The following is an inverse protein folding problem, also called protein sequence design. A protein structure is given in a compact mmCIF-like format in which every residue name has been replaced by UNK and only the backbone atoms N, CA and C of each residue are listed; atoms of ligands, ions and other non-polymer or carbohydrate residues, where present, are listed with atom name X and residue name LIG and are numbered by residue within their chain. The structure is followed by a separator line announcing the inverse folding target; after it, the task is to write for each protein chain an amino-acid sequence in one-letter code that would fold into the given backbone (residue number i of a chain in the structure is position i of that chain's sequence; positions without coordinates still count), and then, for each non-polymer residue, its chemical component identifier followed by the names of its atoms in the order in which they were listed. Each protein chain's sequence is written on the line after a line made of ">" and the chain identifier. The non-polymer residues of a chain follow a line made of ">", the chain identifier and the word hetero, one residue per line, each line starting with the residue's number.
data_IF_496069258393
#
_entry.id   IF_496069258393
#
_cell.length_a   1.000
_cell.length_b   1.000
_cell.length_c   1.000
_cell.angle_alpha   90.00
_cell.angle_beta   90.00
_cell.angle_gamma   90.00
#
_symmetry.space_group_name_H-M   'P 1'
#
loop_
_entity.id
_entity.type
_entity.pdbx_description
1 polymer ?
#
# COMPACT_ATOMS: atom_id res chain seq x y z
N UNK A 1 6.54 15.42 -5.21
CA UNK A 1 7.55 14.83 -4.36
C UNK A 1 7.64 13.28 -4.37
N UNK A 2 9.19 12.84 -4.62
CA UNK A 2 8.93 11.18 -5.00
C UNK A 2 8.84 10.84 -3.77
N UNK A 3 7.55 9.32 -3.70
CA UNK A 3 7.48 8.37 -2.92
C UNK A 3 7.74 7.27 -3.77
N UNK A 4 8.07 6.39 -2.88
CA UNK A 4 8.46 4.78 -2.74
C UNK A 4 7.72 3.96 -1.94
N UNK A 5 6.86 2.36 -2.28
CA UNK A 5 6.87 1.84 -1.77
C UNK A 5 7.50 0.80 -0.96
N UNK A 6 7.60 0.21 0.72
CA UNK A 6 9.16 -0.26 0.82
C UNK A 6 8.56 -2.00 0.21
N UNK A 7 7.63 -2.09 -0.53
CA UNK A 7 7.33 -3.48 -1.09
C UNK A 7 8.65 -3.35 -2.57
N UNK A 8 8.68 -2.38 -2.84
CA UNK A 8 9.70 -2.47 -3.94
C UNK A 8 11.21 -2.59 -3.27
N UNK A 9 11.49 -2.87 -1.93
CA UNK A 9 12.82 -2.60 -1.12
C UNK A 9 12.75 -3.80 -0.66
N UNK A 10 11.82 -5.10 -0.83
CA UNK A 10 12.01 -6.31 0.25
C UNK A 10 13.72 -7.06 0.31
N UNK A 11 14.55 -7.28 -0.69
CA UNK A 11 15.16 -7.49 -0.94
C UNK A 11 16.49 -6.62 -0.19
N UNK A 12 16.50 -5.30 -0.36
CA UNK A 12 17.15 -4.45 0.13
C UNK A 12 17.28 -4.00 1.72
N UNK A 13 16.10 -4.85 2.10
CA UNK A 13 15.54 -4.36 3.56
C UNK A 13 15.43 -5.85 4.44
N UNK A 14 15.24 -7.26 3.60
CA UNK A 14 15.36 -8.35 3.72
C UNK A 14 13.75 -8.55 4.48
N UNK A 15 12.89 -9.33 4.51
CA UNK A 15 11.48 -9.86 4.85
C UNK A 15 11.45 -9.84 6.13
N UNK A 16 10.83 -9.38 6.84
CA UNK A 16 10.42 -9.34 8.11
C UNK A 16 8.34 -9.61 8.03
N UNK A 17 8.57 -10.81 8.86
CA UNK A 17 7.12 -11.04 8.83
C UNK A 17 6.75 -10.76 10.41
N UNK A 18 5.72 -10.00 10.79
CA UNK A 18 5.73 -9.50 12.04
C UNK A 18 4.99 -10.76 12.38
N UNK A 19 5.60 -10.77 14.24
CA UNK A 19 5.12 -11.98 15.01
C UNK A 19 4.29 -12.67 14.96
N UNK A 20 2.85 -11.67 14.42
CA UNK A 20 1.54 -11.98 14.32
C UNK A 20 0.74 -12.30 13.26
N UNK A 21 1.68 -12.88 12.29
CA UNK A 21 0.99 -12.94 10.60
C UNK A 21 0.42 -14.41 10.92
N UNK A 22 0.66 -15.41 11.61
CA UNK A 22 -0.46 -16.10 12.39
C UNK A 22 -2.01 -16.04 12.47
N UNK A 23 -2.30 -14.39 12.33
CA UNK A 23 -4.12 -14.17 12.92
C UNK A 23 -4.31 -14.16 11.78
N UNK A 24 -4.04 -14.07 10.23
CA UNK A 24 -4.59 -14.14 9.14
C UNK A 24 -4.69 -15.25 8.01
N UNK A 25 -3.74 -16.39 8.47
CA UNK A 25 -3.75 -17.78 7.66
C UNK A 25 -3.06 -17.18 6.01
N UNK A 26 -2.74 -16.06 5.64
CA UNK A 26 -2.57 -15.79 4.54
C UNK A 26 -0.88 -16.29 4.47
N UNK A 27 -0.67 -16.17 3.31
CA UNK A 27 1.04 -16.95 3.12
C UNK A 27 1.50 -15.89 3.77
N UNK A 28 2.17 -16.14 4.78
CA UNK A 28 3.81 -15.06 5.16
C UNK A 28 4.56 -15.31 3.89
N UNK A 29 4.87 -14.28 3.31
CA UNK A 29 5.59 -13.90 2.66
C UNK A 29 6.96 -14.85 2.99
N UNK A 30 7.07 -15.84 2.66
CA UNK A 30 8.24 -16.54 2.37
C UNK A 30 9.63 -15.29 2.08
N UNK A 31 9.63 -15.08 3.40
CA UNK A 31 11.26 -14.48 3.31
C UNK A 31 11.94 -15.21 4.41
N UNK A 32 13.11 -14.91 3.87
CA UNK A 32 14.31 -15.38 5.23
C UNK A 32 14.31 -13.91 6.36
N UNK A 33 14.51 -14.67 7.34
CA UNK A 33 14.09 -13.63 8.55
C UNK A 33 15.83 -13.38 8.80
N UNK A 34 16.42 -13.19 8.35
CA UNK A 34 18.02 -12.28 7.68
C UNK A 34 17.93 -10.98 7.50
N UNK A 35 18.03 -9.79 7.75
CA UNK A 35 18.13 -9.10 7.49
C UNK A 35 18.97 -8.43 6.46
N UNK A 36 17.55 -7.61 5.04
CA UNK A 36 18.63 -7.31 4.15
C UNK A 36 20.25 -6.35 4.69
N UNK A 37 20.36 -5.79 3.42
CA UNK A 37 22.02 -5.37 3.48
C UNK A 37 21.84 -4.06 3.88
N UNK A 38 20.32 -3.07 4.22
CA UNK A 38 20.02 -2.00 4.91
C UNK A 38 18.91 -2.19 6.61
N UNK A 39 19.49 -1.44 7.36
CA UNK A 39 18.53 -1.94 8.56
C UNK A 39 17.18 -0.62 8.13
N UNK A 40 15.80 -0.98 8.72
CA UNK A 40 14.97 -0.17 7.92
C UNK A 40 15.19 1.11 8.77
N UNK A 41 15.52 1.51 9.94
CA UNK A 41 16.30 2.73 10.90
C UNK A 41 17.29 3.62 9.82
N UNK A 42 18.26 3.09 8.89
CA UNK A 42 18.86 3.69 8.17
C UNK A 42 18.45 3.90 6.77
N UNK A 43 17.16 3.19 6.68
CA UNK A 43 16.13 3.55 5.25
C UNK A 43 15.73 5.14 5.01
N UNK A 44 15.43 5.94 5.89
CA UNK A 44 15.17 7.21 5.80
C UNK A 44 16.24 7.72 4.96
N UNK A 45 17.51 8.01 5.57
CA UNK A 45 18.85 8.72 4.74
C UNK A 45 19.23 8.29 3.43
N UNK A 46 19.20 6.32 3.44
CA UNK A 46 19.01 6.11 2.23
C UNK A 46 18.06 6.86 0.91
N UNK A 47 16.79 7.22 1.50
CA UNK A 47 15.72 7.40 0.66
C UNK A 47 15.87 9.09 0.08
N UNK A 48 16.51 9.86 1.15
CA UNK A 48 16.84 10.95 1.03
C UNK A 48 17.80 11.54 0.27
N UNK A 49 19.11 10.59 0.45
CA UNK A 49 20.10 10.49 -0.70
C UNK A 49 19.65 10.03 -2.21
N UNK A 50 18.40 10.08 -2.19
CA UNK A 50 18.07 9.45 -3.85
C UNK A 50 17.25 10.51 -4.17
N UNK A 51 16.80 11.86 -3.62
CA UNK A 51 15.68 12.56 -4.03
C UNK A 51 14.33 11.71 -3.69
N UNK A 52 14.09 10.72 -2.28
CA UNK A 52 12.82 10.47 -1.97
C UNK A 52 12.60 11.47 -0.94
N UNK A 53 11.27 11.69 -0.96
CA UNK A 53 10.88 13.07 0.23
C UNK A 53 9.61 12.17 0.84
N UNK A 54 9.19 11.30 0.27
CA UNK A 54 8.07 10.09 1.23
C UNK A 54 7.82 8.57 0.53
N UNK A 55 7.55 8.11 1.69
CA UNK A 55 7.67 6.42 2.23
C UNK A 55 6.17 5.92 2.33
N UNK A 56 6.03 4.82 1.89
CA UNK A 56 4.88 3.92 1.86
C UNK A 56 5.54 2.81 2.46
N UNK A 57 5.19 2.36 3.72
CA UNK A 57 6.18 1.03 4.65
C UNK A 57 5.01 0.03 4.60
N UNK A 58 6.01 -1.02 4.21
CA UNK A 58 5.46 -2.40 4.61
C UNK A 58 5.33 -2.60 6.02
N UNK A 59 4.03 -3.23 6.46
CA UNK A 59 3.94 -3.68 8.42
C UNK A 59 5.06 -4.51 8.34
N UNK A 60 5.27 -5.63 7.71
CA UNK A 60 6.32 -6.91 8.00
C UNK A 60 7.65 -6.43 7.79
N UNK A 61 8.13 -5.18 6.94
CA UNK A 61 9.11 -4.66 7.41
C UNK A 61 9.66 -4.00 8.59
N UNK A 62 8.74 -3.64 9.83
CA UNK A 62 8.39 -3.49 10.93
C UNK A 62 9.35 -4.60 11.90
N UNK A 63 10.41 -4.67 12.33
CA UNK A 63 10.91 -5.77 13.13
C UNK A 63 10.17 -5.11 14.43
N UNK A 64 9.94 -4.62 15.34
CA UNK A 64 8.76 -4.23 16.48
C UNK A 64 8.07 -3.05 16.26
N UNK A 65 6.77 -3.51 16.72
CA UNK A 65 6.17 -2.52 17.57
C UNK A 65 6.00 -1.72 18.45
N UNK A 66 7.46 -2.02 18.92
CA UNK A 66 7.50 -1.11 20.35
C UNK A 66 7.28 0.06 20.26
N UNK A 67 7.40 1.00 21.37
CA UNK A 67 7.43 2.31 21.61
C UNK A 67 8.43 2.88 21.07
N UNK A 68 9.00 2.10 21.96
CA UNK A 68 11.20 2.90 21.73
C UNK A 68 11.68 2.55 20.35
N UNK A 69 11.08 1.62 19.45
CA UNK A 69 11.57 1.11 18.11
C UNK A 69 10.42 2.38 17.40
N UNK A 70 9.50 2.21 17.56
CA UNK A 70 8.45 2.87 16.50
C UNK A 70 9.10 4.86 16.73
N UNK A 71 9.31 4.71 18.17
CA UNK A 71 10.25 5.92 18.41
C UNK A 71 11.46 7.08 17.54
N UNK A 72 12.24 5.50 17.58
CA UNK A 72 13.70 5.38 16.68
C UNK A 72 13.33 5.75 15.13
N UNK A 73 12.71 5.09 14.59
CA UNK A 73 12.38 5.16 13.65
C UNK A 73 11.43 6.89 12.72
N UNK A 74 10.75 7.42 13.69
CA UNK A 74 9.82 7.76 13.60
C UNK A 74 10.86 9.50 13.88
N UNK A 75 11.39 9.67 14.52
CA UNK A 75 13.11 10.30 14.68
C UNK A 75 13.78 10.48 13.55
N UNK A 76 13.77 9.07 12.56
CA UNK A 76 15.03 8.68 11.55
C UNK A 76 14.63 9.56 10.68
N UNK A 77 13.08 9.24 10.18
CA UNK A 77 11.65 9.89 9.24
C UNK A 77 12.33 11.35 9.25
N UNK A 78 12.26 11.85 10.39
CA UNK A 78 12.17 13.22 10.93
C UNK A 78 13.23 13.83 10.14
N UNK A 79 14.22 13.44 10.68
CA UNK A 79 15.96 14.17 10.59
C UNK A 79 16.41 14.16 8.93
N UNK A 80 15.70 13.13 8.46
CA UNK A 80 16.15 12.75 6.74
C UNK A 80 14.93 13.51 6.38
N UNK A 81 13.87 14.35 7.03
CA UNK A 81 12.89 15.09 6.01
C UNK A 81 12.04 13.94 5.15
N UNK A 82 11.96 12.91 5.82
CA UNK A 82 11.20 11.88 5.02
C UNK A 82 9.56 11.82 5.37
N UNK A 83 8.75 11.74 4.85
CA UNK A 83 7.25 11.52 5.08
C UNK A 83 6.80 10.23 5.40
N UNK A 84 6.33 9.77 6.31
CA UNK A 84 5.44 8.67 6.13
C UNK A 84 3.81 8.69 5.81
N UNK A 85 3.55 8.43 4.55
CA UNK A 85 2.82 8.77 3.88
C UNK A 85 1.59 7.74 4.29
N UNK A 86 2.18 6.45 4.17
CA UNK A 86 1.00 5.36 4.25
C UNK A 86 1.68 4.30 5.33
N UNK A 87 0.93 3.46 6.15
CA UNK A 87 1.19 2.24 6.48
C UNK A 87 0.92 1.20 6.09
N UNK A 88 1.45 0.28 5.21
CA UNK A 88 0.39 -0.66 4.12
C UNK A 88 0.32 -1.88 5.27
N UNK A 89 -0.77 -2.41 5.74
CA UNK A 89 -0.91 -3.54 6.39
C UNK A 89 -1.50 -4.67 5.11
N UNK A 90 -0.25 -5.53 5.20
CA UNK A 90 -0.20 -6.09 4.14
C UNK A 90 -0.90 -7.81 4.36
N UNK A 91 -1.72 -7.88 5.53
CA UNK A 91 -2.30 -9.18 5.42
C UNK A 91 -3.95 -8.94 6.21
N UNK A 92 -4.43 -9.87 6.16
CA UNK A 92 -5.81 -9.56 6.91
C UNK A 92 -6.99 -10.26 6.11
N UNK A 93 -7.89 -10.41 6.61
CA UNK A 93 -9.22 -10.92 6.00
C UNK A 93 -10.45 -10.49 6.78
N UNK A 94 -11.45 -9.21 6.24
CA UNK A 94 -12.24 -9.14 7.31
C UNK A 94 -13.48 -9.49 6.44
N UNK A 95 -13.45 -10.08 5.21
CA UNK A 95 -14.18 -10.93 4.83
C UNK A 95 -14.98 -12.55 5.24
N UNK A 96 -13.58 -13.08 6.05
CA UNK A 96 -13.78 -14.57 6.55
C UNK A 96 -14.69 -14.47 7.97
N UNK A 97 -15.76 -15.18 7.97
CA UNK A 97 -16.69 -15.04 9.00
C UNK A 97 -16.20 -15.83 10.56
N UNK A 98 -15.13 -16.12 10.40
CA UNK A 98 -14.72 -17.41 11.08
C UNK A 98 -13.33 -16.24 12.03
N UNK A 99 -13.00 -15.61 11.23
CA UNK A 99 -11.55 -14.73 11.58
C UNK A 99 -11.62 -13.16 11.63
N UNK A 100 -13.01 -12.72 11.26
CA UNK A 100 -12.73 -11.54 11.20
C UNK A 100 -13.11 -10.45 12.28
N UNK A 101 -13.11 -10.84 13.74
CA UNK A 101 -12.95 -9.96 14.80
C UNK A 101 -11.66 -10.17 15.51
N UNK A 102 -11.08 -11.22 14.90
CA UNK A 102 -9.53 -11.64 15.39
C UNK A 102 -9.08 -10.36 14.28
N UNK A 103 -9.17 -10.74 13.41
CA UNK A 103 -8.28 -9.15 12.06
C UNK A 103 -8.75 -8.29 11.96
N UNK A 104 -10.28 -7.73 12.79
CA UNK A 104 -10.17 -6.37 13.30
C UNK A 104 -9.52 -5.89 13.89
N UNK A 105 -9.50 -6.72 15.18
CA UNK A 105 -8.29 -5.99 16.59
C UNK A 105 -7.21 -5.79 16.34
N UNK A 106 -6.58 -7.16 15.30
CA UNK A 106 -5.54 -7.34 14.96
C UNK A 106 -4.89 -5.85 13.86
N UNK A 107 -5.47 -5.65 13.12
CA UNK A 107 -5.58 -4.25 12.17
C UNK A 107 -5.56 -3.35 13.07
N UNK A 108 -6.33 -2.83 14.08
CA UNK A 108 -6.17 -1.92 15.13
C UNK A 108 -4.91 -1.53 15.79
N UNK A 109 -4.28 -2.78 16.42
CA UNK A 109 -2.99 -2.56 16.62
C UNK A 109 -1.65 -2.07 15.41
N UNK A 110 -1.89 -2.04 14.49
CA UNK A 110 -1.37 -1.97 13.20
C UNK A 110 -1.88 0.11 13.32
N UNK A 111 -3.12 0.19 13.28
CA UNK A 111 -3.43 1.73 12.98
C UNK A 111 -2.84 2.25 14.70
N UNK A 112 -2.47 1.93 15.54
CA UNK A 112 -1.73 2.35 17.36
C UNK A 112 -0.66 2.54 16.25
N UNK A 113 0.29 1.29 15.56
CA UNK A 113 1.49 1.82 14.98
C UNK A 113 1.32 2.83 14.13
N UNK A 114 0.26 2.79 13.03
CA UNK A 114 0.93 3.96 12.08
C UNK A 114 0.79 5.25 12.67
N UNK A 115 -0.32 5.25 13.95
CA UNK A 115 -0.47 6.74 14.72
C UNK A 115 0.90 7.60 15.16
N UNK A 116 1.83 6.62 15.62
CA UNK A 116 2.82 6.19 16.60
C UNK A 116 3.78 6.66 16.14
N UNK A 117 3.92 6.51 14.49
CA UNK A 117 4.94 6.74 13.65
C UNK A 117 4.46 7.61 12.61
N UNK A 118 3.11 8.15 13.40
CA UNK A 118 2.88 9.78 12.33
C UNK A 118 2.82 9.65 10.85
N UNK A 119 2.12 8.43 10.76
CA UNK A 119 1.45 8.18 9.47
C UNK A 119 0.16 8.84 8.55
N UNK A 120 0.57 9.48 7.54
CA UNK A 120 -0.78 10.08 7.26
C UNK A 120 -2.16 8.71 7.11
N UNK A 121 -2.03 8.06 6.57
CA UNK A 121 -2.42 7.24 5.87
C UNK A 121 -2.53 5.61 6.79
N UNK A 122 -3.07 4.87 6.78
CA UNK A 122 -3.05 3.38 6.63
C UNK A 122 -4.08 2.36 5.77
N UNK A 123 -2.87 1.51 4.79
CA UNK A 123 -4.16 0.70 4.16
C UNK A 123 -4.32 -0.33 4.68
N UNK A 124 -5.57 -0.81 4.60
CA UNK A 124 -6.07 -2.15 5.08
C UNK A 124 -6.03 -2.81 3.80
N UNK A 125 -6.32 -4.42 3.68
CA UNK A 125 -7.23 -5.55 2.70
C UNK A 125 -8.21 -5.45 3.40
N UNK A 126 -9.16 -5.32 2.51
CA UNK A 126 -10.59 -5.96 2.99
C UNK A 126 -10.91 -7.28 3.19
N UNK A 127 -10.44 -8.20 1.86
CA UNK A 127 -10.55 -9.59 1.89
C UNK A 127 -10.10 -10.09 1.07
N UNK A 128 -10.50 -11.69 0.74
CA UNK A 128 -10.41 -12.35 -0.41
C UNK A 128 -11.58 -12.91 -0.87
N UNK A 129 -12.55 -13.12 -0.19
CA UNK A 129 -13.46 -13.74 -0.78
C UNK A 129 -14.18 -12.60 -2.16
N UNK A 130 -15.20 -13.79 -3.30
CA UNK A 130 -15.97 -12.84 -3.98
C UNK A 130 -17.06 -11.73 -3.40
N UNK A 131 -17.04 -10.52 -4.04
CA UNK A 131 -17.78 -9.38 -3.72
C UNK A 131 -19.68 -9.89 -3.71
N UNK A 132 -20.08 -9.77 -2.60
CA UNK A 132 -21.51 -9.99 -2.71
C UNK A 132 -21.80 -8.41 -2.07
N UNK A 133 -22.99 -7.59 -2.49
CA UNK A 133 -23.60 -7.12 -1.27
C UNK A 133 -23.45 -6.83 0.34
N UNK A 134 -24.02 -7.83 0.52
CA UNK A 134 -23.91 -8.47 2.03
C UNK A 134 -22.79 -8.58 2.75
N UNK A 135 -21.53 -9.06 1.92
CA UNK A 135 -20.72 -8.97 2.49
C UNK A 135 -19.81 -7.79 2.72
N UNK A 136 -20.00 -6.99 1.33
CA UNK A 136 -19.46 -5.49 1.45
C UNK A 136 -20.06 -4.37 2.36
N UNK A 137 -21.20 -4.70 2.54
CA UNK A 137 -21.73 -4.14 4.06
C UNK A 137 -21.58 -4.33 5.39
N UNK A 138 -20.76 -5.66 5.29
CA UNK A 138 -20.31 -6.21 6.57
C UNK A 138 -18.91 -5.86 6.76
N UNK A 139 -18.17 -5.95 5.68
CA UNK A 139 -16.54 -5.29 5.60
C UNK A 139 -16.42 -4.16 5.94
N UNK A 140 -17.57 -2.86 4.88
CA UNK A 140 -17.86 -1.53 5.25
C UNK A 140 -18.13 -0.88 6.68
N UNK A 141 -18.90 -1.93 7.46
CA UNK A 141 -19.11 -1.51 9.04
C UNK A 141 -18.07 -1.82 9.66
N UNK A 142 -17.18 -3.03 9.46
CA UNK A 142 -15.76 -3.23 10.00
C UNK A 142 -14.63 -1.75 10.07
N UNK A 143 -14.45 -1.61 8.99
CA UNK A 143 -13.67 -0.77 8.22
C UNK A 143 -14.05 0.94 8.96
N UNK A 144 -15.44 1.18 8.98
CA UNK A 144 -16.03 2.55 9.91
C UNK A 144 -15.65 2.37 11.18
N UNK A 145 -16.05 1.41 11.62
CA UNK A 145 -15.15 1.06 13.35
C UNK A 145 -13.76 1.88 13.64
N UNK A 146 -13.06 0.99 12.82
CA UNK A 146 -11.64 1.18 12.99
C UNK A 146 -11.56 2.21 12.38
N UNK A 147 -11.82 3.36 11.21
CA UNK A 147 -11.70 4.42 11.46
C UNK A 147 -12.29 5.37 12.08
N UNK A 148 -13.47 5.47 12.98
CA UNK A 148 -14.08 5.76 14.21
C UNK A 148 -13.10 5.51 15.00
N UNK A 149 -12.25 4.63 15.57
CA UNK A 149 -11.35 4.48 16.94
C UNK A 149 -9.93 4.99 16.80
N UNK A 150 -9.53 5.10 15.29
CA UNK A 150 -8.25 5.47 14.46
C UNK A 150 -8.39 6.96 14.28
N UNK A 151 -9.24 8.34 14.51
CA UNK A 151 -9.34 9.54 13.92
C UNK A 151 -8.05 10.00 13.06
N UNK A 152 -6.75 9.67 13.74
CA UNK A 152 -5.82 10.60 13.37
C UNK A 152 -4.93 9.85 11.93
N UNK A 153 -5.87 8.91 12.21
CA UNK A 153 -4.73 8.29 10.71
C UNK A 153 -5.96 8.11 9.50
N UNK A 154 -6.17 8.35 8.81
CA UNK A 154 -6.89 8.15 7.44
C UNK A 154 -6.28 6.73 6.89
N UNK A 155 -7.92 5.96 6.96
CA UNK A 155 -7.97 4.41 6.51
C UNK A 155 -8.32 4.76 5.13
N UNK A 156 -7.44 3.73 4.34
CA UNK A 156 -7.67 3.89 2.61
C UNK A 156 -7.76 2.58 2.75
N UNK A 157 -8.54 1.69 0.95
CA UNK A 157 -8.26 0.71 0.66
C UNK A 157 -7.81 0.38 -0.33
N UNK A 158 -7.46 -0.67 -0.97
CA UNK A 158 -6.79 -0.81 -2.21
C UNK A 158 -7.74 -1.48 -3.55
N UNK A 159 -7.52 -1.26 -4.96
CA UNK A 159 -7.95 -2.55 -5.75
C UNK A 159 -7.83 -3.32 -6.09
N UNK A 160 -7.29 -4.45 -5.18
CA UNK A 160 -7.05 -5.44 -5.26
C UNK A 160 -8.35 -6.97 -5.14
N UNK A 161 -7.44 -8.16 -5.43
CA UNK A 161 -8.07 -9.24 -5.46
C UNK A 161 -9.06 -9.86 -4.54
N UNK A 162 -10.58 -10.07 -4.61
CA UNK A 162 -11.56 -10.56 -4.14
C UNK A 162 -12.57 -10.01 -3.39
N UNK A 163 -12.92 -9.11 -2.83
CA UNK A 163 -13.82 -7.96 -2.33
C UNK A 163 -13.36 -6.82 -3.05
N UNK A 164 -12.85 -6.27 -3.49
CA UNK A 164 -12.37 -5.13 -4.04
C UNK A 164 -11.69 -5.71 -5.61
N UNK A 165 -12.32 -6.46 -6.71
CA UNK A 165 -11.65 -7.09 -7.37
C UNK A 165 -12.18 -6.64 -8.81
N UNK A 166 -12.92 -5.44 -9.03
CA UNK A 166 -13.28 -4.53 -9.87
C UNK A 166 -13.98 -3.37 -9.91
N UNK A 167 -14.42 -2.24 -10.23
CA UNK A 167 -14.53 -1.13 -10.23
C UNK A 167 -15.80 -0.87 -9.17
N UNK A 168 -16.52 -1.87 -9.93
CA UNK A 168 -18.46 -2.25 -9.28
C UNK A 168 -17.99 -2.09 -7.52
N UNK A 169 -17.44 -2.81 -7.00
CA UNK A 169 -17.09 -3.82 -5.46
C UNK A 169 -16.58 -2.34 -5.17
N UNK A 170 -15.06 -1.86 -5.48
CA UNK A 170 -14.16 -0.73 -4.93
C UNK A 170 -15.45 0.29 -4.66
N UNK A 171 -16.33 1.21 -6.03
CA UNK A 171 -16.70 2.12 -5.61
C UNK A 171 -18.37 1.89 -4.84
N UNK A 172 -18.70 0.53 -4.55
CA UNK A 172 -19.85 -0.02 -3.53
C UNK A 172 -19.38 0.41 -1.95
N UNK A 173 -17.63 -0.24 -1.79
CA UNK A 173 -17.05 -0.25 -0.79
C UNK A 173 -17.30 1.02 -0.47
N UNK A 174 -16.66 1.97 -1.27
CA UNK A 174 -16.87 3.67 -1.01
C UNK A 174 -18.09 4.30 -0.34
N UNK A 175 -19.15 3.72 -0.65
CA UNK A 175 -20.36 4.42 -0.30
C UNK A 175 -20.99 3.80 0.31
N UNK A 176 -20.50 2.57 0.96
CA UNK A 176 -20.89 2.07 2.31
C UNK A 176 -20.23 2.32 3.49
N UNK A 177 -19.04 3.09 3.12
CA UNK A 177 -18.37 3.24 3.55
C UNK A 177 -18.63 4.78 4.52
N UNK A 178 -19.72 5.87 3.43
CA UNK A 178 -19.66 7.04 3.78
C UNK A 178 -18.82 7.81 4.09
N UNK A 179 -17.23 7.88 3.34
CA UNK A 179 -16.17 9.01 3.77
C UNK A 179 -15.45 8.48 4.61
N UNK A 180 -15.83 7.65 5.86
CA UNK A 180 -14.85 7.46 6.18
C UNK A 180 -13.73 6.17 6.00
N UNK A 181 -13.67 5.85 4.57
CA UNK A 181 -12.56 5.49 4.14
C UNK A 181 -12.05 5.80 2.64
N UNK A 182 -11.31 6.03 2.37
CA UNK A 182 -10.56 6.44 1.08
C UNK A 182 -9.87 5.12 0.16
N UNK A 183 -9.41 5.89 -1.23
CA UNK A 183 -9.17 4.64 -2.13
C UNK A 183 -7.09 4.90 -2.37
N UNK A 184 -6.58 3.93 -2.20
CA UNK A 184 -5.58 3.48 -2.73
C UNK A 184 -5.87 3.31 -3.90
N UNK A 185 -4.88 3.47 -5.64
CA UNK A 185 -5.80 3.22 -6.49
C UNK A 185 -3.96 2.37 -6.87
N UNK A 186 -4.30 1.16 -7.40
CA UNK A 186 -2.72 0.54 -8.10
C UNK A 186 -3.15 0.28 -9.22
N UNK A 187 -1.81 0.72 -10.17
CA UNK A 187 -2.35 0.59 -11.63
C UNK A 187 -1.84 -0.98 -11.97
N UNK A 188 -0.94 -1.57 -10.92
CA UNK A 188 -1.00 -3.40 -11.72
C UNK A 188 -1.75 -4.01 -11.04
N UNK A 189 -2.39 -3.96 -10.14
CA UNK A 189 -3.19 -4.88 -9.40
C UNK A 189 -4.66 -5.48 -10.46
N UNK A 190 -5.02 -5.23 -11.55
CA UNK A 190 -6.03 -5.48 -12.32
C UNK A 190 -5.34 -5.58 -13.99
N UNK A 191 -5.83 -6.30 -14.60
CA UNK A 191 -5.12 -6.60 -15.66
C UNK A 191 -6.39 -7.12 -16.91
N UNK A 192 -6.29 -7.65 -17.79
CA UNK A 192 -6.85 -7.75 -18.91
C UNK A 192 -7.06 -6.33 -19.89
N UNK A 193 -8.66 -6.91 -20.39
CA UNK A 193 -8.98 -5.94 -21.86
C UNK A 193 -9.81 -5.01 -21.32
N UNK A 194 -10.28 -4.75 -20.28
CA UNK A 194 -11.40 -4.18 -19.05
C UNK A 194 -10.35 -3.15 -18.08
N UNK A 195 -9.17 -3.72 -18.05
CA UNK A 195 -8.03 -2.46 -17.21
C UNK A 195 -8.14 -1.01 -16.79
N UNK A 196 -8.33 -0.58 -18.24
CA UNK A 196 -8.01 0.99 -18.12
C UNK A 196 -9.40 1.39 -18.09
N UNK A 197 -10.48 1.00 -18.76
CA UNK A 197 -11.74 0.91 -18.48
C UNK A 197 -12.27 0.97 -16.78
N UNK A 198 -12.00 0.09 -16.20
CA UNK A 198 -12.19 -0.48 -14.49
C UNK A 198 -11.39 0.83 -13.91
N UNK A 199 -9.87 0.85 -14.31
CA UNK A 199 -9.23 1.98 -13.50
C UNK A 199 -10.20 3.60 -13.46
N UNK A 200 -10.60 3.82 -14.93
CA UNK A 200 -11.43 4.85 -15.07
C UNK A 200 -12.32 5.27 -14.08
N UNK A 201 -13.00 4.02 -13.92
CA UNK A 201 -14.02 4.30 -13.14
C UNK A 201 -13.70 4.68 -11.48
N UNK A 202 -12.82 5.04 -11.34
CA UNK A 202 -12.44 4.76 -10.25
C UNK A 202 -10.75 5.95 -9.60
N UNK A 203 -10.46 6.46 -10.65
CA UNK A 203 -9.31 6.82 -10.62
C UNK A 203 -9.40 8.29 -9.75
N UNK A 204 -10.61 9.09 -10.42
CA UNK A 204 -11.44 10.18 -9.27
C UNK A 204 -11.18 10.28 -7.97
N UNK A 205 -11.47 8.79 -7.80
CA UNK A 205 -11.65 8.63 -6.20
C UNK A 205 -10.32 8.47 -5.61
N UNK A 206 -9.36 8.33 -5.90
CA UNK A 206 -7.84 8.11 -5.63
C UNK A 206 -7.84 9.19 -4.96
N UNK A 207 -7.17 8.41 -3.33
CA UNK A 207 -6.41 9.46 -2.13
C UNK A 207 -4.59 9.60 -2.45
N UNK A 208 -4.25 8.12 -2.52
CA UNK A 208 -3.00 7.85 -2.84
C UNK A 208 -3.16 7.01 -4.32
N UNK A 209 -1.83 6.55 -5.24
CA UNK A 209 -1.34 5.76 -6.10
C UNK A 209 -0.31 4.61 -5.53
N UNK A 210 -0.53 3.39 -5.97
CA UNK A 210 0.81 2.85 -6.35
C UNK A 210 1.25 2.71 -8.18
N UNK A 211 1.94 3.45 -8.09
CA UNK A 211 2.65 3.65 -9.68
C UNK A 211 3.61 2.19 -9.39
N UNK A 212 2.92 0.85 -10.08
CA UNK A 212 2.60 -0.15 -10.05
C UNK A 212 3.52 -0.33 -11.91
N UNK A 213 4.28 -0.63 -12.11
CA UNK A 213 4.72 -1.17 -13.39
C UNK A 213 4.85 -2.72 -13.54
N UNK A 214 4.59 -3.47 -14.52
CA UNK A 214 4.88 -4.76 -14.52
C UNK A 214 6.42 -4.67 -15.44
N UNK A 215 7.06 -6.18 -15.11
CA UNK A 215 8.54 -5.82 -15.19
C UNK A 215 8.49 -7.46 -16.37
N UNK A 216 8.55 -7.18 -17.05
CA UNK A 216 8.96 -8.88 -18.11
C UNK A 216 10.14 -9.08 -18.29
N UNK A 217 10.80 -10.44 -19.13
CA UNK A 217 12.28 -10.75 -19.21
C UNK A 217 12.79 -9.89 -20.30
N UNK A 218 12.53 -9.07 -20.85
CA UNK A 218 12.28 -7.71 -21.91
C UNK A 218 12.67 -5.94 -21.38
N UNK A 219 11.97 -6.33 -20.15
CA UNK A 219 12.12 -4.77 -19.56
C UNK A 219 10.56 -4.68 -19.11
N UNK A 220 10.35 -3.11 -18.37
CA UNK A 220 9.06 -2.71 -18.35
C UNK A 220 8.28 -2.59 -19.34
N UNK A 221 7.08 -2.76 -18.77
CA UNK A 221 5.64 -3.07 -19.36
C UNK A 221 5.35 -1.69 -19.98
N UNK A 222 6.63 -0.21 -20.45
CA UNK A 222 6.06 0.86 -20.23
C UNK A 222 4.73 1.63 -21.22
N UNK A 223 4.39 0.89 -22.20
CA UNK A 223 3.04 0.78 -22.64
C UNK A 223 2.07 0.93 -21.98
N UNK A 224 1.95 -0.16 -21.35
CA UNK A 224 0.71 -0.86 -20.53
C UNK A 224 0.90 0.52 -18.97
N UNK A 225 1.84 0.59 -18.40
CA UNK A 225 1.81 1.58 -17.22
C UNK A 225 1.94 3.04 -17.67
N UNK A 226 2.33 3.49 -18.91
CA UNK A 226 1.79 5.21 -19.21
C UNK A 226 0.82 4.76 -19.46
N UNK A 227 0.01 4.34 -20.31
CA UNK A 227 -1.24 4.07 -20.35
C UNK A 227 -2.02 4.10 -18.97
N UNK A 228 -2.05 3.28 -18.20
CA UNK A 228 -2.29 3.61 -16.76
C UNK A 228 -2.37 4.75 -15.95
N UNK A 229 -0.76 5.70 -16.60
CA UNK A 229 -0.83 6.66 -15.39
C UNK A 229 -1.52 7.87 -15.89
N UNK A 230 -1.93 8.22 -17.69
CA UNK A 230 -2.62 8.69 -18.07
C UNK A 230 -4.22 8.65 -17.94
N UNK A 231 -4.98 7.64 -17.43
CA UNK A 231 -5.75 7.21 -17.14
C UNK A 231 -5.70 8.35 -15.67
N UNK A 232 -5.04 7.96 -14.57
CA UNK A 232 -5.17 8.86 -13.65
C UNK A 232 -5.42 10.23 -13.74
N UNK A 233 -3.99 10.16 -14.43
CA UNK A 233 -4.45 12.06 -14.68
C UNK A 233 -5.36 12.54 -15.30
N UNK A 234 -6.01 11.91 -16.48
CA UNK A 234 -7.35 12.12 -17.54
C UNK A 234 -8.06 12.10 -16.49
N UNK A 235 -8.37 11.53 -14.82
CA UNK A 235 -9.27 11.45 -14.18
C UNK A 235 -9.18 12.42 -12.86
N UNK A 236 -8.36 14.27 -13.23
CA UNK A 236 -7.38 15.35 -12.11
C UNK A 236 -6.75 14.49 -11.36
N UNK A 237 -6.39 13.13 -11.10
CA UNK A 237 -5.42 12.98 -9.98
C UNK A 237 -4.44 13.94 -9.64
N UNK A 238 -4.17 14.01 -8.31
CA UNK A 238 -2.67 15.66 -8.73
C UNK A 238 -1.92 14.91 -7.29
N UNK A 239 -2.28 13.86 -6.02
CA UNK A 239 -1.66 13.15 -5.46
C UNK A 239 -0.27 12.33 -5.69
N UNK A 240 -0.24 11.66 -4.20
CA UNK A 240 1.52 10.95 -4.25
C UNK A 240 1.56 9.75 -5.27
N UNK A 241 2.21 9.92 -6.06
CA UNK A 241 2.45 8.53 -6.51
C UNK A 241 3.85 7.54 -5.83
N UNK A 242 3.43 6.41 -5.56
CA UNK A 242 4.68 6.14 -5.01
C UNK A 242 4.73 4.86 -5.99
N UNK A 243 6.40 4.59 -6.36
CA UNK A 243 6.63 3.32 -6.95
C UNK A 243 6.99 2.66 -6.52
N UNK A 244 6.48 1.14 -7.08
CA UNK A 244 6.47 -0.02 -6.49
C UNK A 244 6.97 -0.86 -7.76
N UNK A 245 8.09 -1.48 -7.50
CA UNK A 245 8.84 -2.23 -8.25
C UNK A 245 8.31 -3.98 -7.36
N UNK A 246 7.99 -5.11 -8.69
CA UNK A 246 7.54 -6.22 -7.92
C UNK A 246 8.43 -7.43 -9.09
N UNK A 247 9.62 -7.10 -9.32
CA UNK A 247 10.23 -7.79 -10.18
C UNK A 247 11.07 -8.67 -9.52
N UNK A 248 11.65 -9.89 -10.24
CA UNK A 248 12.60 -10.60 -10.17
C UNK A 248 14.15 -10.16 -9.48
N UNK A 249 14.37 -8.76 -10.50
CA UNK A 249 15.60 -8.30 -10.05
C UNK A 249 16.48 -8.13 -9.16
N UNK A 250 17.25 -8.07 -8.59
CA UNK A 250 17.85 -8.02 -7.06
C UNK A 250 17.98 -6.13 -6.99
N UNK A 251 18.21 -5.56 -8.71
CA UNK A 251 18.60 -3.95 -8.12
C UNK A 251 17.23 -3.31 -7.92
N UNK A 252 16.71 -3.15 -7.53
CA UNK A 252 15.19 -2.74 -6.80
C UNK A 252 15.86 -1.14 -7.08
N UNK A 253 16.83 -0.73 -6.84
CA UNK A 253 16.90 0.90 -6.99
C UNK A 253 17.15 0.93 -8.77
N UNK A 254 17.41 0.59 -9.46
CA UNK A 254 17.93 0.97 -11.24
C UNK A 254 16.32 0.62 -11.81
N UNK A 255 15.48 -0.44 -11.14
CA UNK A 255 14.28 -0.54 -11.62
C UNK A 255 13.26 0.29 -10.95
N UNK A 256 13.63 1.04 -9.76
CA UNK A 256 12.70 2.64 -9.11
C UNK A 256 13.03 3.22 -9.88
N UNK A 257 14.05 4.13 -10.57
CA UNK A 257 14.70 4.83 -11.50
C UNK A 257 13.72 5.07 -12.65
N UNK A 258 13.72 3.54 -13.31
CA UNK A 258 13.38 3.14 -14.54
C UNK A 258 11.56 3.89 -14.44
N UNK A 259 10.87 3.22 -13.36
CA UNK A 259 9.57 3.63 -13.39
C UNK A 259 9.16 4.90 -12.62
N UNK A 260 10.08 6.05 -12.13
CA UNK A 260 10.56 7.17 -11.91
C UNK A 260 10.28 8.14 -13.25
N UNK A 261 11.54 7.40 -14.89
CA UNK A 261 11.24 8.05 -15.46
C UNK A 261 10.04 8.74 -16.58
N UNK A 262 9.19 7.13 -16.07
CA UNK A 262 7.87 6.89 -17.01
C UNK A 262 7.00 7.74 -16.47
N UNK A 263 7.16 7.55 -15.07
CA UNK A 263 6.16 8.69 -14.58
C UNK A 263 6.18 9.88 -14.88
N UNK A 264 7.37 10.58 -14.77
CA UNK A 264 7.66 11.79 -15.06
C UNK A 264 7.54 12.56 -16.40
N UNK A 265 7.35 11.17 -17.51
CA UNK A 265 7.06 11.12 -18.68
C UNK A 265 5.84 11.79 -19.29
N UNK A 266 4.72 11.51 -18.25
CA UNK A 266 3.46 11.30 -17.77
C UNK A 266 3.03 12.83 -17.16
N UNK A 267 3.43 12.77 -15.67
CA UNK A 267 3.10 13.71 -15.05
C UNK A 267 4.08 15.29 -14.94
N UNK A 268 4.94 15.46 -15.57
CA UNK A 268 6.49 16.52 -15.79
C UNK A 268 7.03 16.09 -14.87
#
# INVERSE_FOLDING_TARGET
>A
MRTVSSWSLHRTLGRFVAPDSSVSGGPCMEGSAEPGGLALLDLPEALRRRGYGSLQLCHFHLPSTSPAYLGQLRLALAAAGVALETLLVDDGDLADPEQADRVEAWMGRWLEAAEALGATRARLLVGRADPTPALIRVCAGRLKRLAEAHPRVRIVVENWAGVLGDARSVRAMLRETDGAVGLLVDLGNWGGPRKYEELGRIASLAETCHAKCRFTESGPDAQDFRHSLRVLKEAGYDGPLALVYDGPDDDEWAKLDLEHALCRGVFG
#
